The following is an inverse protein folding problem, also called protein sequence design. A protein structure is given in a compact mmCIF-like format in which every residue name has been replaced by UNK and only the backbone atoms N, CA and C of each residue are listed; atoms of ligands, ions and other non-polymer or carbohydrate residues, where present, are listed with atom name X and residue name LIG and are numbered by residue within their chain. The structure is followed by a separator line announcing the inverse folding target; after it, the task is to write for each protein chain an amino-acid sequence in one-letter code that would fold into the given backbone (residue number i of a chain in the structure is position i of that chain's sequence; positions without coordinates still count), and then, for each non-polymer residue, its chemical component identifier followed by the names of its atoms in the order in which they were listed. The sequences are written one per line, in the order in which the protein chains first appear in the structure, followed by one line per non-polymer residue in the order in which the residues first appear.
data_IF_115976161395
#
_entry.id   IF_115976161395
#
_cell.length_a   1.000
_cell.length_b   1.000
_cell.length_c   1.000
_cell.angle_alpha   90.00
_cell.angle_beta   90.00
_cell.angle_gamma   90.00
#
_symmetry.space_group_name_H-M   'P 1'
#
loop_
_entity.id
_entity.type
_entity.pdbx_description
1 polymer ?
#
# COMPACT_ATOMS: atom_id res chain seq x y z
N UNK A 1 -24.79 66.28 -12.48
CA UNK A 1 -25.94 65.88 -10.76
C UNK A 1 -25.00 65.02 -9.99
N UNK A 2 -24.52 65.41 -8.52
CA UNK A 2 -24.12 65.25 -7.26
C UNK A 2 -22.90 64.34 -7.64
N UNK A 3 -21.30 64.78 -7.12
CA UNK A 3 -20.65 64.07 -5.81
C UNK A 3 -21.06 63.56 -5.21
N UNK A 4 -20.93 62.76 -4.77
CA UNK A 4 -20.29 62.20 -3.00
C UNK A 4 -20.14 60.45 -2.64
N UNK A 5 -19.14 59.98 -2.39
CA UNK A 5 -17.87 60.16 -1.34
C UNK A 5 -16.80 59.14 -1.57
N UNK A 6 -15.39 59.52 -1.49
CA UNK A 6 -14.15 58.77 -1.32
C UNK A 6 -14.42 58.58 0.19
N UNK A 7 -13.29 57.38 0.67
CA UNK A 7 -12.72 57.11 1.33
C UNK A 7 -11.70 55.94 0.93
N UNK A 8 -9.92 55.91 0.92
CA UNK A 8 -8.92 55.25 1.01
C UNK A 8 -8.43 56.16 2.23
N UNK A 9 -8.41 54.79 3.18
CA UNK A 9 -7.28 54.64 4.09
C UNK A 9 -7.13 53.12 4.68
N UNK A 10 -6.32 52.49 4.08
CA UNK A 10 -4.95 52.06 4.62
C UNK A 10 -5.45 51.14 5.96
N UNK A 11 -4.41 50.15 5.99
CA UNK A 11 -4.14 49.23 7.21
C UNK A 11 -4.87 48.20 7.16
N UNK A 12 -4.74 47.08 6.65
CA UNK A 12 -5.08 45.76 7.39
C UNK A 12 -3.90 44.90 6.61
N UNK A 13 -3.49 44.00 6.65
CA UNK A 13 -1.90 43.58 6.93
C UNK A 13 -1.98 42.33 5.94
N UNK A 14 -0.62 42.38 5.08
CA UNK A 14 0.12 41.10 4.57
C UNK A 14 -0.82 39.55 4.88
N UNK A 15 -1.34 38.64 3.99
CA UNK A 15 -0.47 37.55 3.93
C UNK A 15 -0.55 36.82 2.45
N UNK A 16 0.76 36.55 2.18
CA UNK A 16 1.18 35.90 1.12
C UNK A 16 0.87 34.46 0.56
N UNK A 17 -0.24 34.65 -0.16
CA UNK A 17 -0.92 32.95 -0.82
C UNK A 17 0.25 32.21 -0.61
N UNK A 18 0.65 31.42 0.05
CA UNK A 18 1.88 30.29 0.62
C UNK A 18 0.54 29.30 -0.18
N UNK A 19 1.73 28.81 -1.95
CA UNK A 19 0.97 27.61 -2.67
C UNK A 19 1.97 26.55 -1.81
N UNK A 20 0.78 25.22 -1.33
CA UNK A 20 0.83 24.08 -0.45
C UNK A 20 1.71 23.33 -2.13
N UNK A 21 2.71 23.49 -2.00
CA UNK A 21 3.44 22.19 -2.61
C UNK A 21 3.85 21.13 -1.26
N UNK A 22 3.50 20.19 -1.64
CA UNK A 22 3.53 18.47 -0.33
C UNK A 22 5.27 18.70 -0.41
N UNK A 23 5.39 18.64 1.04
CA UNK A 23 6.67 18.73 1.39
C UNK A 23 7.51 17.69 0.91
N UNK A 24 8.10 18.65 0.22
CA UNK A 24 9.13 17.69 -0.61
C UNK A 24 10.26 17.18 -0.18
N UNK A 25 10.47 16.44 1.07
CA UNK A 25 11.36 15.86 1.36
C UNK A 25 12.84 15.41 1.28
N UNK A 26 14.02 16.15 1.06
CA UNK A 26 15.27 16.24 0.65
C UNK A 26 15.73 15.21 1.13
N UNK A 27 16.80 13.94 0.69
CA UNK A 27 17.43 13.52 0.49
C UNK A 27 17.86 12.50 1.80
N UNK A 28 16.68 11.53 2.04
CA UNK A 28 16.96 10.54 3.40
C UNK A 28 17.16 9.53 2.87
N UNK A 29 18.25 9.00 3.81
CA UNK A 29 18.71 7.00 3.95
C UNK A 29 17.82 6.24 3.67
N UNK A 30 18.09 5.66 2.82
CA UNK A 30 17.78 4.43 2.15
C UNK A 30 16.26 4.10 2.96
N UNK A 31 15.07 3.82 3.15
CA UNK A 31 14.24 3.48 4.10
C UNK A 31 14.78 1.84 4.19
N UNK A 32 14.32 1.68 5.95
CA UNK A 32 14.57 0.03 6.89
C UNK A 32 13.18 -0.53 6.59
N UNK A 33 12.48 -0.28 6.25
CA UNK A 33 11.28 -0.45 5.84
C UNK A 33 10.63 -0.19 4.87
N UNK A 34 10.16 -0.69 3.54
CA UNK A 34 8.66 -0.55 2.89
C UNK A 34 7.80 -1.22 2.76
N UNK A 35 6.36 -0.64 2.95
CA UNK A 35 5.17 -0.60 3.37
C UNK A 35 4.42 -0.39 2.00
N UNK A 36 3.55 -1.22 1.12
CA UNK A 36 2.97 -1.33 0.38
C UNK A 36 1.62 -1.36 0.91
N UNK A 37 0.64 -0.42 0.54
CA UNK A 37 -1.15 -0.25 1.00
C UNK A 37 -2.15 -0.24 0.40
N UNK A 38 -3.00 -0.54 0.40
CA UNK A 38 -4.19 0.08 -0.35
C UNK A 38 -4.61 -0.81 -2.11
N UNK A 39 -5.92 -0.54 -2.64
CA UNK A 39 -5.40 -1.21 -4.10
C UNK A 39 -5.06 -0.40 -4.65
N UNK A 40 -4.74 -0.95 -5.56
CA UNK A 40 -4.44 -0.35 -7.12
C UNK A 40 -5.80 0.36 -7.95
N UNK A 41 -5.88 1.47 -8.91
CA UNK A 41 -6.69 2.02 -9.60
C UNK A 41 -6.30 2.38 -10.89
N UNK A 42 -6.61 0.70 -11.99
CA UNK A 42 -6.01 0.91 -13.18
C UNK A 42 -7.58 1.92 -13.96
N UNK A 43 -6.62 3.08 -14.71
CA UNK A 43 -7.61 3.83 -15.12
C UNK A 43 -8.70 3.20 -16.59
N UNK A 44 -9.64 3.01 -16.50
CA UNK A 44 -10.77 2.89 -17.84
C UNK A 44 -10.75 4.38 -19.23
N UNK A 45 -10.81 4.85 -17.99
CA UNK A 45 -10.87 6.44 -18.32
C UNK A 45 -10.65 7.61 -17.60
N UNK A 46 -10.61 8.97 -17.89
CA UNK A 46 -10.51 10.17 -17.31
C UNK A 46 -11.40 10.24 -15.78
N UNK A 47 -12.37 9.42 -15.76
CA UNK A 47 -13.56 9.59 -15.16
C UNK A 47 -13.51 7.99 -14.40
N UNK A 48 -13.35 6.57 -14.91
CA UNK A 48 -13.54 5.40 -14.27
C UNK A 48 -11.85 4.68 -14.15
N UNK A 49 -12.18 3.65 -12.96
CA UNK A 49 -10.94 2.72 -13.37
C UNK A 49 -11.54 1.59 -12.55
N UNK A 50 -10.84 0.65 -13.00
CA UNK A 50 -10.54 -0.90 -12.38
C UNK A 50 -9.97 -0.91 -10.83
N UNK A 51 -10.23 -1.58 -9.93
CA UNK A 51 -9.94 -1.23 -8.57
C UNK A 51 -10.37 -2.19 -7.85
N UNK A 52 -9.38 -2.92 -6.55
CA UNK A 52 -9.42 -4.12 -5.41
C UNK A 52 -10.53 -3.09 -4.65
N UNK A 53 -11.07 -4.19 -3.60
CA UNK A 53 -11.65 -3.63 -2.23
C UNK A 53 -10.76 -2.94 -1.12
N UNK A 54 -9.20 -3.19 -1.05
CA UNK A 54 -8.37 -2.97 0.11
C UNK A 54 -8.64 -1.71 0.30
N UNK A 55 -9.28 -1.05 1.48
CA UNK A 55 -8.77 0.25 1.87
C UNK A 55 -7.36 0.66 2.19
N UNK A 56 -6.95 -0.66 2.53
CA UNK A 56 -5.30 0.02 3.07
C UNK A 56 -5.13 -0.07 4.59
N UNK A 57 -6.18 -0.16 5.10
CA UNK A 57 -6.24 -0.03 6.75
C UNK A 57 -4.91 -0.97 7.53
N UNK A 58 -4.98 -2.77 7.07
CA UNK A 58 -3.65 -3.16 7.67
C UNK A 58 -2.60 -2.65 7.49
N UNK A 59 -2.14 -2.20 5.64
CA UNK A 59 -1.01 -1.42 5.61
C UNK A 59 -0.49 -0.63 6.13
N UNK A 60 -1.77 0.35 6.59
CA UNK A 60 -1.16 1.60 7.16
C UNK A 60 -0.91 1.36 8.87
N UNK A 61 -1.24 0.32 9.04
CA UNK A 61 -1.24 -0.08 10.90
C UNK A 61 -0.04 -1.02 10.78
N UNK A 62 0.38 -1.30 9.83
CA UNK A 62 1.61 -1.80 9.83
C UNK A 62 2.75 -1.19 9.31
N UNK A 63 2.95 0.19 9.18
CA UNK A 63 3.64 1.29 8.68
C UNK A 63 4.15 2.18 10.14
N UNK A 64 3.01 1.95 10.81
CA UNK A 64 2.50 2.88 12.59
C UNK A 64 3.37 1.60 13.65
N UNK A 65 3.28 0.53 13.25
CA UNK A 65 3.40 -0.57 14.31
C UNK A 65 5.28 -0.64 14.05
N UNK A 66 6.06 -0.33 12.88
CA UNK A 66 7.24 -0.49 12.63
C UNK A 66 7.71 0.76 13.19
N UNK A 67 7.43 1.70 12.33
CA UNK A 67 7.69 3.53 13.20
C UNK A 67 7.45 3.66 14.62
N UNK A 68 6.47 3.23 15.30
CA UNK A 68 6.93 3.22 16.99
C UNK A 68 7.90 2.10 17.32
N UNK A 69 8.63 1.27 16.51
CA UNK A 69 9.59 0.45 16.89
C UNK A 69 11.10 0.82 16.62
N UNK A 70 11.01 2.23 15.58
CA UNK A 70 11.97 2.84 15.94
C UNK A 70 12.79 2.75 14.27
N UNK A 71 11.30 2.18 13.68
CA UNK A 71 12.55 1.82 12.11
C UNK A 71 12.08 2.93 11.10
N UNK A 72 13.36 3.48 10.19
CA UNK A 72 12.56 3.78 9.24
C UNK A 72 11.92 3.39 8.39
N UNK A 73 10.44 4.00 7.87
CA UNK A 73 9.75 3.69 6.98
C UNK A 73 9.08 4.46 6.33
N UNK A 74 9.32 3.81 4.85
CA UNK A 74 8.31 4.19 3.62
C UNK A 74 6.83 3.60 3.59
N UNK A 75 5.94 4.68 3.62
CA UNK A 75 4.62 3.64 2.95
C UNK A 75 4.11 4.27 1.74
N UNK A 76 3.81 3.32 0.81
CA UNK A 76 3.34 3.28 -0.35
C UNK A 76 2.14 3.03 -0.44
N UNK A 77 1.25 3.90 -0.70
CA UNK A 77 -0.46 4.08 -0.73
C UNK A 77 -0.64 5.04 -1.61
N UNK A 78 -1.95 4.50 -1.86
CA UNK A 78 -2.75 5.41 -2.83
C UNK A 78 -3.20 6.47 -1.78
N UNK A 79 -3.81 7.89 -2.27
CA UNK A 79 -3.73 9.08 -1.35
C UNK A 79 -5.58 8.77 -0.34
N UNK A 80 -6.31 8.34 -1.41
CA UNK A 80 -7.58 7.88 -0.22
C UNK A 80 -7.44 7.05 1.03
N UNK A 81 -6.25 6.20 0.57
CA UNK A 81 -6.20 5.30 1.80
C UNK A 81 -5.82 6.03 3.31
N UNK A 82 -5.00 7.33 2.85
CA UNK A 82 -4.65 8.45 3.72
C UNK A 82 -5.23 9.72 4.24
N UNK A 83 -6.40 9.73 3.25
CA UNK A 83 -7.25 10.64 3.35
C UNK A 83 -8.49 9.90 4.20
N UNK A 84 -8.43 8.12 4.18
CA UNK A 84 -9.37 7.54 5.06
C UNK A 84 -8.97 7.31 6.45
N UNK A 85 -7.54 7.08 6.81
CA UNK A 85 -6.74 6.54 8.04
C UNK A 85 -6.32 7.70 8.82
N UNK A 86 -5.41 8.89 8.00
CA UNK A 86 -4.39 9.39 8.52
C UNK A 86 -3.04 9.42 8.12
N UNK A 87 -2.30 9.63 7.82
CA UNK A 87 -0.83 9.60 7.23
C UNK A 87 0.16 9.21 8.35
N UNK A 88 0.18 7.86 8.93
CA UNK A 88 0.77 7.55 10.10
C UNK A 88 2.19 8.64 10.35
N UNK A 89 2.10 9.41 11.96
CA UNK A 89 3.23 10.05 12.16
C UNK A 89 4.62 9.15 11.75
N UNK A 90 5.72 10.09 11.43
CA UNK A 90 6.82 9.79 11.62
C UNK A 90 6.84 8.67 10.33
N UNK A 91 6.17 8.80 9.56
CA UNK A 91 6.09 7.65 8.01
C UNK A 91 6.38 8.68 7.13
N UNK A 92 7.52 8.15 6.24
CA UNK A 92 7.82 8.62 5.41
C UNK A 92 6.78 8.28 4.18
N UNK A 93 5.87 9.03 3.60
CA UNK A 93 4.72 8.81 2.57
C UNK A 93 4.79 9.26 1.20
N UNK A 94 4.45 8.00 0.10
CA UNK A 94 4.58 8.34 -1.27
C UNK A 94 3.61 8.01 -2.13
N UNK A 95 2.60 8.74 -2.43
CA UNK A 95 1.58 8.13 -3.12
C UNK A 95 1.90 7.54 -4.49
N UNK A 96 0.65 6.36 -5.02
CA UNK A 96 0.60 5.69 -6.18
C UNK A 96 -0.66 5.60 -6.54
N UNK A 97 -0.99 5.05 -7.85
CA UNK A 97 -1.98 4.89 -8.18
C UNK A 97 -2.19 3.79 -8.77
N UNK A 98 -1.71 3.25 -9.78
CA UNK A 98 -2.00 1.92 -10.48
C UNK A 98 -0.67 1.10 -9.97
N UNK A 99 -0.73 -0.28 -10.45
CA UNK A 99 0.22 -1.33 -10.30
C UNK A 99 1.40 -0.91 -11.24
N UNK A 100 1.76 -0.23 -12.79
CA UNK A 100 2.63 0.70 -13.09
C UNK A 100 3.08 1.86 -12.11
N UNK A 101 2.46 2.33 -11.44
CA UNK A 101 3.12 3.83 -10.48
C UNK A 101 3.46 2.73 -9.52
N UNK A 102 3.34 1.79 -8.82
CA UNK A 102 3.61 1.97 -7.82
C UNK A 102 4.92 0.69 -8.38
N UNK A 103 5.11 0.23 -9.02
CA UNK A 103 6.41 -0.58 -9.78
C UNK A 103 7.86 0.22 -9.73
N UNK A 104 6.93 1.40 -10.39
CA UNK A 104 7.99 2.45 -10.78
C UNK A 104 8.70 3.20 -9.24
N UNK A 105 8.16 3.54 -8.37
CA UNK A 105 8.41 3.82 -6.83
C UNK A 105 9.02 2.76 -6.24
N UNK A 106 8.54 1.68 -5.90
CA UNK A 106 9.35 0.73 -5.51
C UNK A 106 10.29 0.28 -5.94
N UNK A 107 10.50 0.17 -6.94
CA UNK A 107 12.25 -0.57 -8.20
C UNK A 107 12.73 0.90 -7.86
N UNK A 108 12.43 2.22 -8.04
CA UNK A 108 13.20 3.54 -8.08
C UNK A 108 14.34 3.20 -6.23
N UNK A 109 14.09 2.43 -5.53
CA UNK A 109 14.91 1.83 -4.36
C UNK A 109 15.93 1.21 -4.50
N UNK A 110 17.00 1.53 -3.33
CA UNK A 110 17.91 0.61 -4.21
C UNK A 110 17.92 -0.60 -2.82
N UNK A 111 17.51 -0.03 -1.49
CA UNK A 111 17.61 -0.83 -0.75
C UNK A 111 16.44 -1.05 0.17
N UNK A 112 16.39 -2.12 1.32
CA UNK A 112 15.59 -2.15 2.47
C UNK A 112 16.00 -3.31 3.16
N UNK A 113 15.66 -3.26 4.27
CA UNK A 113 15.88 -4.24 5.18
C UNK A 113 14.67 -5.10 5.30
N UNK A 114 13.53 -4.93 5.42
CA UNK A 114 12.21 -5.11 5.11
C UNK A 114 11.32 -4.78 4.16
N UNK A 115 10.72 -5.53 3.59
CA UNK A 115 9.34 -5.23 2.92
C UNK A 115 8.11 -6.10 2.97
N UNK A 116 6.73 -4.78 3.46
CA UNK A 116 5.61 -5.26 3.63
C UNK A 116 5.02 -4.91 2.28
N UNK A 117 4.71 -6.37 1.14
CA UNK A 117 4.11 -5.71 0.27
C UNK A 117 2.58 -6.23 0.63
N UNK A 118 2.04 -5.90 1.53
CA UNK A 118 0.59 -5.98 1.28
C UNK A 118 -0.78 -5.15 0.55
N UNK A 119 -0.18 -3.85 -0.51
CA UNK A 119 -1.16 -3.75 -1.54
C UNK A 119 -2.01 -4.89 -2.34
N UNK A 120 -2.91 -4.79 -2.16
CA UNK A 120 -3.97 -4.89 -3.68
C UNK A 120 -4.09 -4.28 -4.49
N UNK A 121 -2.48 -5.20 -5.57
CA UNK A 121 -2.41 -4.94 -6.97
C UNK A 121 -3.08 -5.34 -7.90
N UNK A 122 -4.23 -4.89 -8.72
CA UNK A 122 -4.85 -5.03 -9.76
C UNK A 122 -4.05 -6.49 -10.68
N UNK A 123 -4.63 -7.45 -11.09
CA UNK A 123 -3.92 -8.88 -11.56
C UNK A 123 -4.28 -8.20 -13.15
N UNK A 124 -5.27 -7.16 -13.54
CA UNK A 124 -5.76 -6.82 -14.95
C UNK A 124 -5.86 -5.14 -15.05
N UNK A 125 -5.80 -5.01 -16.00
CA UNK A 125 -5.86 -3.50 -16.49
C UNK A 125 -6.36 -3.48 -17.57
N UNK A 126 -7.32 -2.30 -17.97
CA UNK A 126 -7.98 -2.03 -19.53
C UNK A 126 -6.96 -1.25 -20.10
N UNK A 127 -7.09 -1.09 -22.02
CA UNK A 127 -6.81 -0.50 -22.53
C UNK A 127 -7.39 1.19 -22.23
N UNK A 128 -6.32 2.08 -21.77
CA UNK A 128 -6.92 2.91 -21.49
C UNK A 128 -7.45 3.97 -22.36
N UNK A 129 -8.46 4.61 -22.32
CA UNK A 129 -9.32 5.78 -22.78
C UNK A 129 -9.06 6.95 -22.28
N UNK A 130 -8.78 8.07 -23.81
CA UNK A 130 -8.50 9.32 -23.50
C UNK A 130 -10.00 10.04 -23.12
N UNK A 131 -10.04 10.90 -22.20
CA UNK A 131 -11.58 11.44 -22.48
C UNK A 131 -12.56 10.50 -21.09
N UNK A 132 -14.06 10.74 -21.33
CA UNK A 132 -14.58 10.10 -20.96
C UNK A 132 -15.44 9.43 -21.90
N UNK A 133 -15.45 8.09 -21.80
CA UNK A 133 -16.13 7.32 -22.64
C UNK A 133 -17.81 7.56 -22.41
N UNK A 134 -17.97 7.75 -23.72
CA UNK A 134 -19.77 8.23 -24.01
C UNK A 134 -20.97 7.13 -22.67
N UNK A 135 -21.94 7.59 -22.64
CA UNK A 135 -22.72 6.61 -21.84
C UNK A 135 -23.72 6.18 -22.67
N UNK A 136 -24.03 6.80 -23.86
CA UNK A 136 -24.92 6.28 -24.76
C UNK A 136 -25.31 5.14 -25.29
N UNK A 137 -24.13 4.00 -25.50
CA UNK A 137 -24.30 2.76 -25.81
C UNK A 137 -25.33 2.19 -24.55
N UNK A 138 -25.94 1.25 -25.17
CA UNK A 138 -26.45 0.19 -23.88
C UNK A 138 -25.38 -0.45 -23.00
N UNK A 139 -24.27 -0.95 -23.80
CA UNK A 139 -23.12 -1.88 -23.48
C UNK A 139 -21.80 -1.49 -23.71
N UNK A 140 -20.86 -1.48 -22.75
CA UNK A 140 -19.47 -1.16 -22.36
C UNK A 140 -18.62 -2.42 -22.78
N UNK A 141 -17.69 -2.55 -23.55
CA UNK A 141 -16.72 -4.08 -23.44
C UNK A 141 -15.38 -3.20 -23.07
N UNK A 142 -14.81 -3.77 -22.04
CA UNK A 142 -13.21 -3.55 -21.71
C UNK A 142 -12.90 -5.07 -22.17
N UNK A 143 -11.50 -4.56 -22.63
CA UNK A 143 -10.18 -5.36 -22.60
C UNK A 143 -9.16 -5.08 -21.92
N UNK A 144 -9.33 -6.26 -21.05
CA UNK A 144 -7.96 -6.09 -20.10
C UNK A 144 -6.65 -6.83 -20.30
N UNK A 145 -5.93 -6.28 -19.65
CA UNK A 145 -4.18 -6.90 -20.04
C UNK A 145 -3.45 -7.33 -18.73
N UNK A 146 -2.27 -8.21 -18.40
CA UNK A 146 -2.18 -8.74 -17.59
C UNK A 146 -1.23 -7.35 -16.64
N UNK A 147 -1.42 -6.93 -15.57
CA UNK A 147 -0.66 -6.27 -14.92
C UNK A 147 0.81 -6.38 -14.25
N UNK A 148 2.18 -6.02 -14.44
CA UNK A 148 3.03 -6.38 -14.00
C UNK A 148 3.08 -6.68 -11.67
N UNK A 149 3.52 -8.19 -11.82
CA UNK A 149 3.89 -8.99 -10.83
C UNK A 149 4.89 -8.23 -9.95
N UNK A 150 4.49 -7.76 -9.24
CA UNK A 150 5.51 -6.49 -8.79
C UNK A 150 5.94 -7.77 -7.32
N UNK A 151 5.19 -8.32 -6.83
CA UNK A 151 5.93 -9.27 -5.52
C UNK A 151 7.44 -10.42 -6.21
N UNK A 152 7.05 -10.46 -7.68
CA UNK A 152 8.20 -11.50 -7.85
C UNK A 152 9.38 -10.60 -8.40
N UNK A 153 9.26 -9.52 -8.35
CA UNK A 153 10.27 -7.91 -8.84
C UNK A 153 11.13 -8.15 -7.98
N UNK A 154 10.54 -8.37 -6.39
CA UNK A 154 11.39 -8.01 -5.42
C UNK A 154 12.52 -8.79 -4.73
N UNK A 155 12.20 -9.65 -4.93
CA UNK A 155 13.69 -11.00 -4.59
C UNK A 155 14.65 -10.47 -5.27
N UNK A 156 14.48 -10.49 -6.79
CA UNK A 156 15.88 -10.42 -7.90
C UNK A 156 16.46 -8.93 -7.86
N UNK A 157 15.30 -7.63 -7.37
CA UNK A 157 15.84 -6.45 -7.33
C UNK A 157 16.32 -6.38 -5.91
N UNK A 158 16.03 -6.67 -4.68
CA UNK A 158 16.91 -6.45 -3.25
C UNK A 158 17.72 -7.15 -2.98
N UNK A 159 17.23 -8.36 -3.52
CA UNK A 159 18.63 -9.20 -3.05
C UNK A 159 18.20 -10.28 -1.87
N UNK A 160 18.79 -11.00 -1.56
CA UNK A 160 18.69 -12.03 -0.31
C UNK A 160 18.78 -11.56 1.28
N UNK A 161 19.14 -10.62 1.13
CA UNK A 161 19.46 -10.07 2.53
C UNK A 161 17.94 -8.64 2.97
N UNK A 162 17.31 -8.52 1.93
CA UNK A 162 15.76 -8.10 2.43
C UNK A 162 15.04 -9.16 2.88
N UNK A 163 14.27 -8.89 3.59
CA UNK A 163 13.16 -9.45 4.58
C UNK A 163 11.84 -9.37 3.74
N UNK A 164 11.14 -10.06 2.80
CA UNK A 164 10.41 -10.06 1.82
C UNK A 164 9.07 -10.49 2.56
N UNK A 165 7.85 -9.79 2.95
CA UNK A 165 6.53 -10.40 3.53
C UNK A 165 5.69 -10.04 2.26
N UNK A 166 5.18 -10.85 1.64
CA UNK A 166 3.76 -11.26 0.77
C UNK A 166 2.61 -11.80 1.39
N UNK A 167 1.36 -10.90 0.67
CA UNK A 167 0.20 -11.10 1.59
C UNK A 167 -0.83 -12.02 0.45
N UNK A 168 -1.69 -12.93 1.07
CA UNK A 168 -2.54 -13.32 0.19
C UNK A 168 -3.74 -13.40 0.78
N UNK A 169 -5.24 -12.92 0.00
CA UNK A 169 -6.53 -12.77 0.73
C UNK A 169 -6.90 -14.03 -0.20
N UNK A 170 -7.53 -14.78 0.32
CA UNK A 170 -8.64 -15.85 -0.49
C UNK A 170 -10.09 -15.27 0.34
N UNK A 171 -11.10 -15.93 -0.75
CA UNK A 171 -12.72 -15.89 -0.50
C UNK A 171 -13.04 -17.85 -0.20
N UNK A 172 -14.10 -18.00 1.03
CA UNK A 172 -14.73 -19.28 1.03
C UNK A 172 -13.90 -20.23 0.93
N UNK A 173 -12.47 -20.33 1.67
CA UNK A 173 -11.08 -21.36 1.69
C UNK A 173 -11.33 -22.04 2.90
N UNK A 174 -10.98 -23.26 2.85
CA UNK A 174 -10.16 -24.03 4.48
C UNK A 174 -9.14 -23.29 4.57
N UNK A 175 -8.65 -23.03 5.61
CA UNK A 175 -7.23 -23.12 6.37
C UNK A 175 -6.29 -23.73 5.41
N UNK A 176 -6.71 -24.83 5.22
CA UNK A 176 -5.16 -26.19 4.78
C UNK A 176 -5.27 -24.94 3.30
N UNK A 177 -6.44 -24.89 2.64
CA UNK A 177 -6.12 -24.24 0.88
C UNK A 177 -5.40 -23.21 1.28
N UNK A 178 -6.14 -22.19 2.46
CA UNK A 178 -5.27 -20.57 2.59
C UNK A 178 -2.99 -21.02 2.61
N UNK A 179 -3.07 -21.92 3.77
CA UNK A 179 -1.49 -21.84 3.85
C UNK A 179 -0.88 -22.69 2.80
N UNK A 180 -1.57 -23.43 2.10
CA UNK A 180 -1.38 -23.95 0.45
C UNK A 180 -0.82 -22.87 -0.17
N UNK A 181 -1.62 -22.10 -0.74
CA UNK A 181 -1.64 -20.98 -1.42
C UNK A 181 -0.27 -20.06 -1.03
N UNK A 182 -0.35 -19.65 0.62
CA UNK A 182 0.60 -18.83 0.78
C UNK A 182 1.96 -19.57 0.69
N UNK A 183 2.33 -20.94 0.78
CA UNK A 183 3.50 -22.44 0.14
C UNK A 183 3.71 -21.78 -0.52
N UNK A 184 2.99 -21.58 -2.05
CA UNK A 184 2.85 -21.26 -2.94
C UNK A 184 3.56 -20.27 -3.29
N UNK A 185 2.89 -19.13 -2.97
CA UNK A 185 3.87 -17.55 -3.01
C UNK A 185 4.84 -17.97 -2.78
N UNK A 186 5.15 -18.57 -1.18
CA UNK A 186 7.07 -18.28 -1.04
C UNK A 186 8.07 -19.02 -1.92
N UNK A 187 7.46 -19.87 -2.63
CA UNK A 187 8.20 -20.70 -3.70
C UNK A 187 8.23 -19.70 -5.03
N UNK A 188 6.80 -19.43 -5.16
CA UNK A 188 6.97 -18.57 -6.59
C UNK A 188 7.68 -17.46 -6.66
N UNK A 189 8.14 -16.61 -5.56
CA UNK A 189 8.06 -15.23 -5.62
C UNK A 189 9.26 -15.24 -4.59
N UNK A 190 9.90 -16.29 -4.13
CA UNK A 190 11.15 -15.75 -2.87
C UNK A 190 11.21 -15.41 -1.94
N UNK A 191 10.18 -14.89 -1.41
CA UNK A 191 9.92 -14.30 -0.23
C UNK A 191 9.58 -15.01 0.81
N UNK A 192 9.89 -14.68 2.24
CA UNK A 192 10.47 -15.13 3.96
C UNK A 192 9.13 -15.54 4.49
N UNK A 193 7.97 -14.45 4.14
CA UNK A 193 7.11 -14.67 4.98
C UNK A 193 5.20 -14.60 3.83
N UNK A 194 4.44 -15.02 3.86
CA UNK A 194 3.36 -15.13 3.43
C UNK A 194 2.42 -14.75 4.54
N UNK A 195 1.77 -13.69 4.92
CA UNK A 195 0.46 -13.54 5.38
C UNK A 195 -0.76 -13.61 4.52
N UNK A 196 -1.27 -14.94 5.26
CA UNK A 196 -2.61 -15.39 4.32
C UNK A 196 -3.52 -15.15 5.32
N UNK A 197 -5.21 -14.55 4.86
CA UNK A 197 -6.38 -14.72 5.07
C UNK A 197 -7.42 -14.73 4.62
N UNK A 198 -9.02 -15.34 5.23
CA UNK A 198 -9.89 -15.80 4.35
C UNK A 198 -10.42 -14.50 4.48
N UNK A 199 -11.33 -13.60 3.38
CA UNK A 199 -11.91 -12.72 3.20
C UNK A 199 -13.33 -12.63 4.80
N UNK A 200 -13.74 -13.80 5.18
CA UNK A 200 -14.70 -14.07 6.02
C UNK A 200 -14.04 -13.76 7.50
N UNK A 201 -12.69 -13.85 7.51
CA UNK A 201 -12.54 -13.25 8.70
C UNK A 201 -11.48 -12.29 9.10
N UNK A 202 -12.06 -11.35 7.99
CA UNK A 202 -12.27 -9.74 8.24
C UNK A 202 -13.81 -9.20 8.74
N UNK A 203 -14.15 -9.22 9.91
CA UNK A 203 -15.38 -8.58 10.19
C UNK A 203 -15.69 -8.25 11.59
N UNK A 204 -16.10 -7.29 11.93
CA UNK A 204 -16.99 -7.18 14.04
C UNK A 204 -16.04 -6.30 14.23
N UNK A 205 -14.73 -6.00 13.38
CA UNK A 205 -13.48 -5.21 14.18
C UNK A 205 -12.56 -6.57 14.44
N UNK A 206 -12.46 -7.35 14.07
CA UNK A 206 -11.21 -8.42 14.46
C UNK A 206 -11.36 -8.75 13.09
N UNK A 207 -9.83 -9.45 13.27
CA UNK A 207 -8.93 -10.45 11.54
C UNK A 207 -8.53 -11.05 12.34
N UNK A 208 -8.49 -12.56 11.64
CA UNK A 208 -7.74 -13.08 11.86
C UNK A 208 -6.41 -13.34 10.46
N UNK A 209 -5.46 -14.03 10.70
CA UNK A 209 -4.20 -13.91 9.93
C UNK A 209 -3.42 -15.23 9.87
N UNK A 210 -3.24 -15.84 8.91
CA UNK A 210 -2.05 -16.92 9.14
C UNK A 210 -0.47 -16.24 8.59
N UNK A 211 0.55 -16.70 9.47
CA UNK A 211 1.63 -15.82 8.78
C UNK A 211 2.96 -17.55 8.30
N UNK A 212 2.71 -18.16 7.23
CA UNK A 212 3.84 -18.70 6.98
C UNK A 212 4.94 -18.29 6.56
N UNK A 213 5.86 -18.72 6.78
CA UNK A 213 7.60 -18.41 7.04
C UNK A 213 7.86 -19.41 5.57
N UNK A 214 9.31 -19.40 5.19
CA UNK A 214 10.20 -19.56 4.18
C UNK A 214 10.78 -21.35 4.88
N UNK A 215 10.60 -21.75 5.71
CA UNK A 215 10.67 -22.91 6.68
C UNK A 215 8.93 -23.80 6.79
N UNK A 216 8.44 -23.56 5.86
CA UNK A 216 6.99 -23.69 5.88
C UNK A 216 5.67 -24.11 7.34
N UNK A 217 6.72 -22.87 7.88
CA UNK A 217 6.00 -23.43 9.62
C UNK A 217 4.92 -22.06 9.17
N UNK A 218 3.61 -22.07 10.32
CA UNK A 218 3.16 -21.28 9.96
C UNK A 218 2.22 -21.19 11.56
N UNK A 219 2.06 -20.08 12.00
CA UNK A 219 1.07 -19.58 13.11
C UNK A 219 -0.24 -18.61 13.02
N UNK A 220 -0.79 -18.74 13.73
CA UNK A 220 -2.24 -17.94 13.77
C UNK A 220 -2.35 -16.79 14.69
N UNK A 221 -2.47 -15.23 13.98
CA UNK A 221 -3.03 -14.56 14.27
C UNK A 221 -4.30 -14.00 14.64
N UNK A 222 -5.31 -13.22 15.98
CA UNK A 222 -6.75 -13.26 15.70
C UNK A 222 -6.60 -11.98 16.79
N UNK A 223 -7.35 -11.36 15.97
CA UNK A 223 -6.93 -9.73 17.07
C UNK A 223 -7.96 -8.37 15.97
N UNK A 224 -7.60 -7.03 17.11
CA UNK A 224 -8.27 -6.22 16.03
C UNK A 224 -7.06 -5.71 14.61
N UNK A 225 -7.36 -5.06 13.88
CA UNK A 225 -6.52 -4.46 13.08
C UNK A 225 -5.15 -3.84 13.80
N UNK A 226 -5.15 -3.34 14.70
CA UNK A 226 -3.85 -2.59 15.19
C UNK A 226 -3.06 -3.41 16.02
N UNK A 227 -3.92 -4.42 16.53
CA UNK A 227 -2.87 -5.87 17.36
C UNK A 227 -2.45 -6.62 16.47
N UNK A 228 -2.96 -7.26 14.88
CA UNK A 228 -2.76 -7.79 14.15
C UNK A 228 -1.38 -7.24 13.52
N UNK A 229 -1.66 -5.90 13.06
CA UNK A 229 -0.57 -5.20 12.37
C UNK A 229 0.76 -5.35 13.89
N UNK A 230 0.39 -5.11 14.95
CA UNK A 230 1.67 -5.08 15.91
C UNK A 230 2.16 -6.57 16.13
N UNK A 231 1.59 -7.54 15.99
CA UNK A 231 1.60 -8.91 16.01
C UNK A 231 2.78 -9.54 14.95
N UNK A 232 2.07 -9.19 13.51
CA UNK A 232 2.62 -9.31 12.36
C UNK A 232 4.13 -8.70 12.29
N UNK A 233 4.18 -7.44 12.86
CA UNK A 233 5.66 -6.91 12.82
C UNK A 233 6.26 -6.87 13.78
N UNK A 234 6.18 -7.56 14.64
CA UNK A 234 6.72 -8.11 15.92
C UNK A 234 7.53 -9.75 15.56
N UNK A 235 6.99 -10.44 14.67
CA UNK A 235 7.07 -11.56 14.93
C UNK A 235 8.23 -11.47 13.61
N UNK A 236 7.99 -11.05 12.34
CA UNK A 236 8.51 -10.54 11.27
C UNK A 236 10.22 -9.46 11.14
N UNK A 237 9.70 -8.62 12.09
CA UNK A 237 11.21 -8.11 12.25
C UNK A 237 12.36 -8.70 13.05
N UNK A 238 11.77 -9.49 14.72
CA UNK A 238 12.26 -10.18 15.04
C UNK A 238 13.84 -11.06 14.38
N UNK A 239 13.20 -11.42 13.29
CA UNK A 239 13.70 -12.21 12.37
C UNK A 239 15.02 -11.48 11.66
N UNK A 240 14.76 -10.21 11.62
CA UNK A 240 16.08 -9.21 10.89
C UNK A 240 17.27 -8.84 11.97
N UNK A 241 17.08 -9.30 13.18
CA UNK A 241 17.60 -9.04 14.53
C UNK A 241 18.46 -10.48 14.83
N UNK A 242 18.66 -11.41 14.59
CA UNK A 242 18.90 -12.97 14.44
C UNK A 242 20.40 -13.32 13.56
N UNK A 243 20.64 -12.77 12.60
CA UNK A 243 21.35 -12.65 11.55
C UNK A 243 22.35 -11.99 10.73
N UNK A 244 22.86 -10.84 11.41
CA UNK A 244 23.28 -10.07 10.51
C UNK A 244 25.09 -9.69 11.58
#
# INVERSE_FOLDING_TARGET
MKILQQIRKSDFGRAAKTQGGAPEMTGGKNPQIIVTAGGTREKIDDVRYLGNFSSGRLGCALAQSAARLGYNVLLLAPASTVERFGSPPDVDYRPFTSAESLKRKILSLDSATFIFHSAAVADYAPARVEGKISSDPNELTLKLYRTPKILQMLRPHFGDRTVIAGFKLLSNVTEEQLIDVARRQLRSSGTDFCVANDLREIGDGVRRVHIVDSSEKYSTLKGSTPEVADAIASQILSRGVRDF
#
